data_IF_634832023986
#
_entry.id   IF_634832023986
#
_cell.length_a   1.000
_cell.length_b   1.000
_cell.length_c   1.000
_cell.angle_alpha   90.00
_cell.angle_beta   90.00
_cell.angle_gamma   90.00
#
_symmetry.space_group_name_H-M   'P 1'
#
loop_
_entity.id
_entity.type
_entity.pdbx_description
1 polymer ?
#
# COMPACT_ATOMS: atom_id res chain seq x y z
N UNK A 1 11.38 -10.12 -19.36
CA UNK A 1 11.58 -9.57 -18.17
C UNK A 1 11.76 -11.17 -17.12
N UNK A 2 12.71 -10.03 -16.24
CA UNK A 2 13.02 -11.00 -15.08
C UNK A 2 12.03 -11.44 -14.24
N UNK A 3 11.65 -10.25 -13.30
CA UNK A 3 10.35 -10.08 -12.26
C UNK A 3 9.10 -9.22 -13.10
N UNK A 4 7.92 -9.23 -12.69
CA UNK A 4 6.86 -8.63 -12.89
C UNK A 4 6.02 -7.86 -11.69
N UNK A 5 6.22 -6.63 -11.88
CA UNK A 5 4.84 -5.84 -10.85
C UNK A 5 3.69 -6.04 -11.95
N UNK A 6 2.62 -6.33 -11.31
CA UNK A 6 1.37 -5.50 -11.14
C UNK A 6 0.83 -4.71 -10.68
N UNK A 7 -0.10 -3.61 -10.84
CA UNK A 7 -0.17 -2.73 -10.15
C UNK A 7 -1.70 -1.88 -11.00
N UNK A 8 -2.17 -1.66 -10.33
CA UNK A 8 -3.33 -0.75 -11.24
C UNK A 8 -4.41 0.01 -9.93
N UNK A 9 -5.18 0.89 -10.44
CA UNK A 9 -6.08 2.00 -9.67
C UNK A 9 -7.11 1.13 -8.76
N UNK A 10 -7.64 -0.53 -9.53
CA UNK A 10 -8.64 -1.19 -8.91
C UNK A 10 -8.77 -1.51 -7.83
N UNK A 11 -9.19 -2.41 -7.11
CA UNK A 11 -9.24 -3.63 -5.93
C UNK A 11 -9.09 -4.69 -6.43
N UNK A 12 -7.68 -5.69 -6.06
CA UNK A 12 -7.58 -6.56 -6.65
C UNK A 12 -7.67 -7.77 -5.90
N UNK A 13 -8.16 -7.22 -4.66
CA UNK A 13 -8.72 -8.46 -3.53
C UNK A 13 -9.52 -9.68 -3.79
N UNK A 14 -10.30 -9.26 -4.97
CA UNK A 14 -10.81 -10.42 -5.78
C UNK A 14 -10.90 -10.93 -7.07
N UNK A 15 -9.55 -10.58 -7.45
CA UNK A 15 -8.91 -11.05 -8.86
C UNK A 15 -7.72 -11.13 -8.65
N UNK A 16 -7.10 -11.89 -7.33
CA UNK A 16 -5.39 -11.69 -7.09
C UNK A 16 -5.21 -13.46 -7.87
N UNK A 17 -6.28 -14.42 -8.27
CA UNK A 17 -6.03 -15.54 -8.56
C UNK A 17 -6.02 -15.14 -10.08
N UNK A 18 -6.88 -14.27 -10.76
CA UNK A 18 -6.72 -14.04 -12.04
C UNK A 18 -4.90 -13.58 -12.23
N UNK A 19 -4.59 -12.74 -11.32
CA UNK A 19 -3.28 -11.95 -11.96
C UNK A 19 -2.20 -13.26 -11.53
N UNK A 20 -2.12 -13.79 -10.67
CA UNK A 20 -1.47 -15.06 -10.18
C UNK A 20 -1.07 -15.80 -11.44
N UNK A 21 -1.74 -15.79 -12.74
CA UNK A 21 -1.18 -16.29 -14.05
C UNK A 21 -0.60 -15.74 -14.76
N UNK A 22 -0.02 -14.38 -14.42
CA UNK A 22 1.07 -13.36 -14.88
C UNK A 22 2.06 -14.24 -14.66
N UNK A 23 3.12 -14.66 -15.91
CA UNK A 23 4.80 -15.33 -15.54
C UNK A 23 5.36 -14.22 -15.34
N UNK A 24 6.40 -14.88 -14.02
CA UNK A 24 7.39 -14.17 -13.21
C UNK A 24 6.90 -13.00 -12.03
N UNK A 25 5.18 -13.08 -11.57
CA UNK A 25 4.61 -12.18 -10.85
C UNK A 25 5.54 -12.16 -9.55
N UNK A 26 5.87 -11.19 -8.84
CA UNK A 26 6.80 -10.81 -7.64
C UNK A 26 5.86 -9.66 -7.14
N UNK A 27 5.64 -8.98 -7.25
CA UNK A 27 4.57 -8.20 -6.46
C UNK A 27 3.39 -7.69 -7.13
N UNK A 28 2.46 -7.16 -6.25
CA UNK A 28 0.81 -7.14 -6.04
C UNK A 28 0.58 -5.85 -5.42
N UNK A 29 0.33 -4.74 -6.47
CA UNK A 29 -0.22 -3.62 -5.75
C UNK A 29 -1.75 -3.69 -5.22
N UNK A 30 -1.71 -3.14 -4.03
CA UNK A 30 -2.97 -2.94 -2.97
C UNK A 30 -3.63 -1.45 -2.80
N UNK A 31 -4.48 -1.58 -3.61
CA UNK A 31 -5.27 0.11 -3.20
C UNK A 31 -5.71 0.30 -2.17
N UNK A 32 -5.71 1.56 -1.51
CA UNK A 32 -7.39 1.71 -0.47
C UNK A 32 -8.30 1.50 -0.43
N UNK A 33 -8.74 1.09 -2.16
CA UNK A 33 -9.89 0.05 -1.79
C UNK A 33 -9.77 -0.80 -1.84
N UNK A 34 -8.97 -1.98 -1.67
CA UNK A 34 -8.98 -3.32 -1.96
C UNK A 34 -8.93 -3.38 -0.20
N UNK A 35 -9.96 -4.68 0.04
CA UNK A 35 -9.58 -5.47 1.47
C UNK A 35 -8.22 -6.07 1.93
N UNK A 36 -6.99 -5.05 2.29
CA UNK A 36 -6.20 -5.36 2.78
C UNK A 36 -6.34 -7.26 3.32
N UNK A 37 -6.74 -7.40 3.68
CA UNK A 37 -6.98 -8.64 5.06
C UNK A 37 -7.34 -9.61 4.18
N UNK A 38 -7.93 -9.56 3.11
CA UNK A 38 -8.37 -10.33 2.43
C UNK A 38 -7.26 -10.71 1.12
N UNK A 39 -6.37 -9.79 0.70
CA UNK A 39 -5.47 -9.77 0.19
C UNK A 39 -4.49 -10.02 0.64
N UNK A 40 -3.93 -10.12 1.26
CA UNK A 40 -2.80 -10.37 2.22
C UNK A 40 -3.05 -12.02 2.79
N UNK A 41 -4.02 -12.59 3.19
CA UNK A 41 -4.16 -13.63 2.70
C UNK A 41 -4.37 -14.48 1.70
N UNK A 42 -4.68 -14.16 0.29
CA UNK A 42 -4.14 -14.77 -0.44
C UNK A 42 -3.01 -14.34 -1.15
N UNK A 43 -2.49 -13.73 -0.80
CA UNK A 43 -0.63 -13.36 -1.22
C UNK A 43 0.34 -14.17 -0.28
N UNK A 44 0.08 -14.09 1.02
CA UNK A 44 0.95 -14.87 1.90
C UNK A 44 2.19 -14.08 1.37
N UNK A 45 3.32 -15.36 1.60
CA UNK A 45 4.60 -15.32 1.01
C UNK A 45 5.18 -15.71 -0.32
N UNK A 46 4.04 -15.75 -1.04
CA UNK A 46 4.10 -15.89 -2.60
C UNK A 46 4.95 -14.55 -2.97
N UNK A 47 4.28 -13.30 -2.97
CA UNK A 47 4.36 -11.82 -3.54
C UNK A 47 4.37 -10.89 -2.60
N UNK A 48 5.20 -9.85 -3.26
CA UNK A 48 5.51 -8.62 -2.28
C UNK A 48 3.60 -7.77 -2.28
N UNK A 49 3.64 -7.48 -1.30
CA UNK A 49 2.06 -6.52 -1.00
C UNK A 49 3.19 -4.58 -1.56
N UNK A 50 2.54 -4.21 -2.29
CA UNK A 50 2.55 -3.09 -2.41
C UNK A 50 1.72 -2.26 -2.21
N UNK A 51 1.40 -1.55 -1.18
CA UNK A 51 0.80 -1.00 -0.22
C UNK A 51 0.36 0.49 -0.76
N UNK A 52 -0.88 0.78 -1.25
CA UNK A 52 -0.98 2.45 -1.86
C UNK A 52 -2.08 2.86 -0.80
N UNK A 53 -1.69 3.69 0.26
CA UNK A 53 -2.19 4.46 1.26
C UNK A 53 -3.32 5.58 0.51
N UNK A 54 -4.58 5.99 0.90
CA UNK A 54 -5.14 6.77 0.28
C UNK A 54 -4.35 8.08 -0.10
N UNK A 55 -4.53 8.66 -1.31
CA UNK A 55 -3.71 10.20 -1.42
C UNK A 55 -4.45 11.19 -0.94
N UNK A 56 -5.40 10.95 -0.50
CA UNK A 56 -6.37 12.30 -0.50
C UNK A 56 -5.79 12.73 1.40
N UNK A 57 -5.27 11.96 1.80
CA UNK A 57 -4.46 12.16 3.46
C UNK A 57 -3.58 13.66 2.93
N UNK A 58 -2.70 13.38 2.20
CA UNK A 58 -1.57 14.57 1.25
C UNK A 58 -1.96 16.18 0.86
N UNK A 59 -3.40 15.48 -0.03
CA UNK A 59 -4.00 16.32 -1.00
C UNK A 59 -4.76 16.83 -0.95
N UNK A 60 -5.76 16.95 0.46
CA UNK A 60 -6.71 17.70 1.09
C UNK A 60 -6.37 19.12 1.96
N UNK A 61 -4.75 19.46 1.44
CA UNK A 61 -4.21 20.38 2.19
C UNK A 61 -4.03 20.43 4.19
N UNK A 62 -4.86 19.16 4.65
CA UNK A 62 -4.60 19.35 6.47
C UNK A 62 -4.10 17.90 6.08
N UNK A 63 -3.53 17.38 6.67
CA UNK A 63 -3.14 15.82 6.87
C UNK A 63 -3.56 15.40 7.95
N UNK A 64 -4.08 14.19 7.68
CA UNK A 64 -4.45 13.71 8.85
C UNK A 64 -3.60 12.30 9.41
N UNK A 65 -3.20 12.65 10.36
CA UNK A 65 -2.08 11.97 10.67
C UNK A 65 -2.62 10.30 11.17
N UNK A 66 -3.48 10.41 12.38
CA UNK A 66 -4.07 9.83 12.77
C UNK A 66 -4.88 8.58 11.78
N UNK A 67 -5.55 9.10 10.95
CA UNK A 67 -6.43 8.47 9.80
C UNK A 67 -5.04 7.84 9.27
N UNK A 68 -4.33 8.09 8.71
CA UNK A 68 -2.69 7.91 8.05
C UNK A 68 -2.03 6.83 8.62
N UNK A 69 -1.87 6.77 9.80
CA UNK A 69 -0.92 6.15 11.10
C UNK A 69 -2.04 4.68 10.79
N UNK A 70 -3.60 4.98 11.21
CA UNK A 70 -4.80 3.87 11.74
C UNK A 70 -4.61 3.10 10.00
N UNK A 71 -4.76 3.50 8.71
CA UNK A 71 -4.17 3.00 7.83
C UNK A 71 -3.41 2.07 7.40
N UNK A 72 -2.32 2.67 7.40
CA UNK A 72 -0.88 2.07 6.87
C UNK A 72 -0.81 1.46 8.51
N UNK A 73 -0.95 1.46 9.22
CA UNK A 73 -0.96 0.79 10.52
C UNK A 73 -1.40 -0.70 10.42
N UNK A 74 -2.61 -0.97 10.32
CA UNK A 74 -3.82 -2.29 9.91
C UNK A 74 -2.79 -2.72 8.53
N UNK A 75 -2.55 -2.15 7.51
CA UNK A 75 -1.70 -3.13 6.53
C UNK A 75 -0.88 -3.57 6.90
N UNK A 76 0.18 -3.07 7.52
CA UNK A 76 1.43 -3.58 8.58
C UNK A 76 1.18 -4.72 9.33
N UNK A 77 -0.01 -4.75 10.10
CA UNK A 77 -0.63 -5.81 11.11
C UNK A 77 -1.27 -6.93 10.00
N UNK A 78 -1.82 -6.53 9.39
CA UNK A 78 -2.13 -7.96 8.17
C UNK A 78 -1.43 -8.54 7.45
N UNK A 79 -0.04 -7.68 7.16
CA UNK A 79 0.68 -8.19 6.54
C UNK A 79 2.03 -9.67 7.73
N UNK A 80 1.95 -8.69 8.66
CA UNK A 80 2.70 -9.48 9.41
C UNK A 80 1.92 -11.01 10.20
N UNK A 81 0.44 -10.87 10.26
CA UNK A 81 -0.05 -11.67 10.10
C UNK A 81 0.20 -13.20 9.06
N UNK A 82 0.01 -12.63 7.89
CA UNK A 82 -0.41 -13.56 6.58
C UNK A 82 1.67 -13.66 6.27
N UNK A 83 2.47 -13.30 6.96
CA UNK A 83 3.85 -13.25 6.75
C UNK A 83 4.07 -13.00 5.37
N UNK A 84 3.44 -11.75 5.02
CA UNK A 84 4.13 -11.48 3.72
C UNK A 84 4.87 -9.97 3.94
N UNK A 85 5.90 -10.15 2.92
CA UNK A 85 6.85 -8.43 2.65
C UNK A 85 5.78 -7.61 1.95
N UNK A 86 6.42 -6.42 2.41
CA UNK A 86 5.28 -4.95 1.95
C UNK A 86 6.35 -3.98 1.81
N UNK A 87 5.77 -3.44 0.91
CA UNK A 87 6.64 -1.77 0.89
C UNK A 87 5.08 -1.03 0.50
N UNK A 88 5.76 0.36 0.73
CA UNK A 88 4.60 1.28 1.39
C UNK A 88 5.13 2.65 -0.35
N UNK A 89 4.06 2.99 -0.51
CA UNK A 89 3.97 3.65 -2.02
C UNK A 89 2.80 4.77 -1.92
N UNK A 90 3.75 6.35 -1.45
CA UNK A 90 1.96 7.16 -1.92
C UNK A 90 1.56 7.12 -3.23
N UNK A 91 0.44 6.98 -3.58
CA UNK A 91 -0.19 6.51 -4.61
C UNK A 91 0.01 8.06 -5.40
N UNK A 92 -0.34 8.21 -6.70
CA UNK A 92 -0.30 9.35 -7.00
C UNK A 92 -1.25 10.27 -6.68
N UNK A 93 -0.50 11.57 -6.57
CA UNK A 93 -1.42 12.55 -6.67
C UNK A 93 -1.03 13.77 -7.65
N UNK A 94 -2.31 14.65 -7.83
CA UNK A 94 -2.00 15.77 -8.71
C UNK A 94 -1.72 17.31 -8.07
N UNK A 95 -1.73 17.46 -6.63
CA UNK A 95 -1.29 18.19 -6.03
C UNK A 95 -1.16 17.97 -4.19
N UNK A 96 -0.28 18.80 -3.94
CA UNK A 96 0.00 18.76 -2.09
C UNK A 96 -0.61 20.12 -1.59
N UNK A 97 -1.50 20.87 -1.72
CA UNK A 97 -2.44 22.04 -2.11
C UNK A 97 -1.67 22.84 -1.24
N UNK A 98 -0.04 23.15 -2.30
CA UNK A 98 0.66 23.98 -1.94
C UNK A 98 1.40 24.02 -0.41
N UNK A 99 1.28 22.23 0.11
CA UNK A 99 1.52 22.05 1.77
C UNK A 99 2.72 21.08 0.98
N UNK A 100 4.12 21.14 0.49
CA UNK A 100 4.74 20.20 0.45
C UNK A 100 5.27 19.63 1.27
N UNK A 101 5.58 20.71 2.73
CA UNK A 101 5.45 19.68 4.10
C UNK A 101 4.52 18.91 4.50
N UNK A 102 3.65 18.47 3.76
CA UNK A 102 2.85 16.89 3.79
C UNK A 102 3.11 15.90 3.13
N UNK A 103 4.00 16.22 2.24
CA UNK A 103 4.46 15.05 1.47
C UNK A 103 5.99 14.48 2.33
N UNK A 104 6.30 15.78 3.01
CA UNK A 104 7.89 15.44 4.13
C UNK A 104 7.16 14.33 5.15
N UNK A 105 5.90 14.74 5.48
CA UNK A 105 5.69 14.48 6.59
C UNK A 105 4.76 13.19 7.15
N UNK A 106 4.28 12.96 5.41
CA UNK A 106 3.89 11.48 5.03
C UNK A 106 4.85 10.34 5.08
N UNK A 107 6.12 10.82 4.59
CA UNK A 107 7.17 9.68 4.23
C UNK A 107 7.78 9.45 5.91
N UNK A 108 7.87 10.56 6.94
CA UNK A 108 8.50 10.42 8.37
C UNK A 108 7.17 9.44 9.04
N UNK A 109 6.04 9.87 8.49
CA UNK A 109 5.34 8.57 9.55
C UNK A 109 5.40 7.47 9.05
N UNK A 110 4.82 7.26 7.47
CA UNK A 110 5.57 5.89 7.29
C UNK A 110 6.83 5.11 7.55
N UNK A 111 7.82 5.95 7.53
CA UNK A 111 9.11 5.21 7.98
C UNK A 111 9.01 5.17 9.20
N UNK A 112 8.54 5.44 10.00
CA UNK A 112 7.72 5.48 11.79
C UNK A 112 7.61 3.73 11.77
N UNK A 113 6.65 4.10 11.31
CA UNK A 113 5.66 2.75 11.16
C UNK A 113 6.63 1.39 10.70
N UNK A 114 7.54 1.69 9.89
CA UNK A 114 8.05 0.77 8.86
C UNK A 114 9.24 0.18 10.01
N UNK A 115 9.41 0.95 10.48
CA UNK A 115 10.53 0.92 11.47
C UNK A 115 10.53 0.27 12.52
N UNK A 116 8.85 0.20 12.84
CA UNK A 116 8.72 -0.23 14.23
C UNK A 116 7.93 -1.62 13.92
N UNK A 117 8.41 -2.07 13.09
CA UNK A 117 7.63 -3.93 12.34
C UNK A 117 8.30 -5.06 13.06
#
# INVERSE_FOLDING_TARGET
FGLVYYGCCEPLDKKIDIVEKLPHLRKIGVTPWADVDAATEIIGKKYVVANKPNPASVASGVLDEDALRKEIGRTIAACKRNGCSCDIVLKDISSASYRLENLVRWEQIAMELVQSW
#
